data_IF_952603798773
#
_entry.id   IF_952603798773
#
_cell.length_a   1.000
_cell.length_b   1.000
_cell.length_c   1.000
_cell.angle_alpha   90.00
_cell.angle_beta   90.00
_cell.angle_gamma   90.00
#
_symmetry.space_group_name_H-M   'P 1'
#
loop_
_entity.id
_entity.type
_entity.pdbx_description
1 polymer ?
#
# COMPACT_ATOMS: atom_id res chain seq x y z
N UNK A 1 -4.89 0.01 24.58
CA UNK A 1 -5.84 1.33 23.75
C UNK A 1 -6.81 1.99 24.02
N UNK A 2 -6.59 3.28 24.62
CA UNK A 2 -7.57 4.04 24.45
C UNK A 2 -8.49 3.63 23.44
N UNK A 3 -10.22 3.66 23.82
CA UNK A 3 -11.67 3.34 22.63
C UNK A 3 -11.50 4.74 21.48
N UNK A 4 -11.45 5.87 22.15
CA UNK A 4 -11.46 7.32 20.90
C UNK A 4 -10.23 6.97 19.93
N UNK A 5 -9.11 6.40 20.48
CA UNK A 5 -8.38 5.94 19.13
C UNK A 5 -8.06 5.35 18.71
N UNK A 6 -8.66 4.00 18.78
CA UNK A 6 -8.94 3.08 18.45
C UNK A 6 -10.22 3.17 16.99
N UNK A 7 -11.28 4.09 17.71
CA UNK A 7 -12.47 4.36 16.77
C UNK A 7 -11.67 5.25 15.70
N UNK A 8 -10.95 6.55 15.98
CA UNK A 8 -10.41 7.23 15.48
C UNK A 8 -9.62 6.11 14.22
N UNK A 9 -8.80 5.82 15.19
CA UNK A 9 -8.01 4.62 13.42
C UNK A 9 -8.62 4.13 12.94
N UNK A 10 -9.48 3.50 12.97
CA UNK A 10 -10.29 2.52 11.94
C UNK A 10 -11.33 3.74 11.21
N UNK A 11 -11.60 4.49 11.84
CA UNK A 11 -12.31 5.99 10.84
C UNK A 11 -11.35 6.11 9.74
N UNK A 12 -10.52 6.61 10.05
CA UNK A 12 -9.55 7.01 9.43
C UNK A 12 -9.10 6.00 8.44
N UNK A 13 -8.32 4.97 8.77
CA UNK A 13 -8.25 3.62 7.92
C UNK A 13 -9.34 3.44 6.84
N UNK A 14 -10.52 3.52 7.21
CA UNK A 14 -12.04 3.38 6.20
C UNK A 14 -11.83 4.52 5.30
N UNK A 15 -11.71 6.17 5.23
CA UNK A 15 -11.41 7.31 4.68
C UNK A 15 -10.11 7.03 3.66
N UNK A 16 -9.19 6.74 4.27
CA UNK A 16 -7.95 6.87 3.49
C UNK A 16 -8.29 5.55 2.61
N UNK A 17 -8.89 4.28 2.48
CA UNK A 17 -9.12 3.79 1.58
C UNK A 17 -10.19 3.48 0.71
N UNK A 18 -10.65 4.65 1.29
CA UNK A 18 -11.96 5.30 0.31
C UNK A 18 -11.54 5.85 -0.80
N UNK A 19 -9.93 6.78 -0.58
CA UNK A 19 -9.62 7.25 -1.74
C UNK A 19 -9.02 6.77 -2.73
N UNK A 20 -8.88 5.26 -3.18
CA UNK A 20 -8.64 4.19 -4.02
C UNK A 20 -9.51 4.39 -5.16
N UNK A 21 -10.92 3.63 -4.72
CA UNK A 21 -12.33 3.82 -5.43
C UNK A 21 -12.65 5.65 -6.21
N UNK A 22 -12.02 6.12 -4.92
CA UNK A 22 -12.07 8.26 -5.41
C UNK A 22 -11.22 8.15 -6.73
N UNK A 23 -9.99 7.96 -6.81
CA UNK A 23 -9.10 7.91 -7.64
C UNK A 23 -9.63 6.74 -9.24
N UNK A 24 -9.77 5.53 -8.97
CA UNK A 24 -10.43 4.99 -9.83
C UNK A 24 -11.57 5.61 -10.84
N UNK A 25 -12.24 6.22 -9.81
CA UNK A 25 -13.26 7.37 -10.47
C UNK A 25 -12.71 8.77 -10.96
N UNK A 26 -12.33 9.04 -10.45
CA UNK A 26 -11.38 10.12 -11.30
C UNK A 26 -10.47 10.08 -12.25
N UNK A 27 -9.56 9.16 -12.36
CA UNK A 27 -8.88 8.86 -13.40
C UNK A 27 -9.82 8.00 -14.61
N UNK A 28 -11.07 7.72 -14.20
CA UNK A 28 -11.73 6.68 -14.99
C UNK A 28 -12.80 7.81 -15.63
N UNK A 29 -13.04 9.36 -15.26
CA UNK A 29 -13.38 9.88 -15.70
C UNK A 29 -12.95 10.75 -16.51
N UNK A 30 -11.58 10.33 -16.64
CA UNK A 30 -10.54 11.44 -17.41
C UNK A 30 -10.23 10.63 -19.01
N UNK A 31 -10.56 9.16 -18.50
CA UNK A 31 -10.79 8.75 -19.97
C UNK A 31 -12.27 8.40 -20.81
N UNK A 32 -12.05 7.70 -22.24
CA UNK A 32 -13.05 8.11 -23.50
C UNK A 32 -13.59 6.63 -22.88
N UNK A 33 -15.26 7.20 -22.82
CA UNK A 33 -16.22 6.19 -22.33
C UNK A 33 -15.85 4.12 -22.19
N UNK A 34 -15.75 3.85 -23.90
CA UNK A 34 -14.92 2.78 -23.72
C UNK A 34 -14.08 2.08 -23.12
N UNK A 35 -13.03 2.27 -22.44
CA UNK A 35 -11.95 2.96 -21.54
C UNK A 35 -12.62 2.39 -20.03
N UNK A 36 -13.10 3.35 -19.66
CA UNK A 36 -13.22 3.40 -18.21
C UNK A 36 -12.88 1.93 -17.23
N UNK A 37 -14.17 0.85 -17.82
CA UNK A 37 -13.61 0.22 -17.50
C UNK A 37 -12.60 -0.22 -16.89
N UNK A 38 -11.94 -0.54 -17.83
CA UNK A 38 -10.58 -1.06 -18.01
C UNK A 38 -9.96 0.15 -16.90
N UNK A 39 -9.85 1.52 -16.99
CA UNK A 39 -9.01 2.26 -16.08
C UNK A 39 -9.63 1.75 -14.44
N UNK A 40 -10.39 1.47 -14.16
CA UNK A 40 -10.88 1.94 -12.78
C UNK A 40 -10.62 0.09 -12.77
N UNK A 41 -10.35 -1.15 -13.30
CA UNK A 41 -10.02 -2.60 -13.17
C UNK A 41 -8.08 -1.85 -12.99
N UNK A 42 -7.17 -1.14 -13.42
CA UNK A 42 -6.30 -0.85 -12.34
C UNK A 42 -6.06 -0.62 -11.24
N UNK A 43 -7.33 0.31 -11.11
CA UNK A 43 -6.85 0.90 -9.60
C UNK A 43 -7.50 -0.03 -8.64
N UNK A 44 -8.70 -1.16 -9.21
CA UNK A 44 -9.22 -1.99 -8.17
C UNK A 44 -8.40 -3.18 -7.93
N UNK A 45 -7.12 -3.58 -9.16
CA UNK A 45 -6.76 -4.36 -9.28
C UNK A 45 -5.14 -4.38 -7.86
N UNK A 46 -4.92 -2.67 -8.03
CA UNK A 46 -3.81 -2.91 -7.25
C UNK A 46 -4.46 -2.87 -5.93
N UNK A 47 -5.54 -2.49 -5.73
CA UNK A 47 -5.88 -2.32 -4.10
C UNK A 47 -6.17 -4.06 -3.81
N UNK A 48 -6.77 -5.06 -4.56
CA UNK A 48 -6.81 -6.38 -4.32
C UNK A 48 -5.02 -7.02 -3.95
N UNK A 49 -4.26 -6.62 -5.03
CA UNK A 49 -2.95 -7.27 -4.94
C UNK A 49 -2.23 -6.73 -3.88
N UNK A 50 -1.73 -5.26 -3.48
CA UNK A 50 -1.22 -4.53 -3.03
C UNK A 50 -1.62 -5.04 -1.24
N UNK A 51 -2.66 -4.82 -1.09
CA UNK A 51 -3.43 -5.37 0.32
C UNK A 51 -3.31 -6.56 0.64
N UNK A 52 -2.81 -7.92 -0.31
CA UNK A 52 -2.68 -9.12 0.13
C UNK A 52 -1.01 -9.31 0.10
N UNK A 53 -0.33 -8.71 -0.67
CA UNK A 53 1.08 -8.83 -0.34
C UNK A 53 1.96 -7.82 0.82
N UNK A 54 1.11 -6.70 1.18
CA UNK A 54 1.14 -5.91 2.46
C UNK A 54 1.14 -6.92 3.58
N UNK A 55 0.00 -7.39 3.84
CA UNK A 55 -0.46 -8.26 4.72
C UNK A 55 0.22 -9.61 5.26
N UNK A 56 0.65 -10.22 3.89
CA UNK A 56 2.21 -11.01 3.83
C UNK A 56 3.39 -11.65 4.13
N UNK A 57 3.86 -9.57 3.66
CA UNK A 57 5.32 -9.72 3.98
C UNK A 57 5.39 -7.95 4.06
N UNK A 58 4.83 -7.21 3.25
CA UNK A 58 5.06 -5.71 3.19
C UNK A 58 5.34 -5.03 4.33
N UNK A 59 4.32 -5.10 5.52
CA UNK A 59 4.73 -4.40 6.72
C UNK A 59 5.71 -4.95 7.48
N UNK A 60 6.17 -6.20 7.24
CA UNK A 60 7.28 -6.70 7.88
C UNK A 60 8.57 -5.87 7.31
N UNK A 61 8.38 -6.15 6.17
CA UNK A 61 9.48 -5.13 5.18
C UNK A 61 9.66 -3.56 5.55
N UNK A 62 8.49 -3.22 6.23
CA UNK A 62 8.52 -1.76 6.35
C UNK A 62 8.78 -0.96 8.00
N UNK A 63 9.19 -2.08 8.65
CA UNK A 63 10.04 -1.95 9.84
C UNK A 63 11.45 -2.72 10.02
N UNK A 64 12.43 -1.25 10.02
CA UNK A 64 13.53 -1.51 10.30
C UNK A 64 14.03 -1.88 11.57
N UNK A 65 14.82 -3.50 12.17
CA UNK A 65 15.01 -3.63 13.09
C UNK A 65 16.68 -3.71 13.68
N UNK A 66 17.53 -4.45 12.83
CA UNK A 66 19.24 -4.57 12.53
C UNK A 66 19.50 -2.94 12.29
N UNK A 67 19.07 -2.34 12.18
CA UNK A 67 19.78 -0.59 11.80
C UNK A 67 19.10 0.32 10.85
N UNK A 68 19.35 1.54 11.06
CA UNK A 68 19.02 2.60 10.07
C UNK A 68 19.61 2.21 8.60
N UNK A 69 20.38 1.89 8.28
CA UNK A 69 21.26 1.44 7.44
C UNK A 69 21.13 0.73 6.05
N UNK A 70 19.75 -0.19 7.00
CA UNK A 70 19.37 -1.04 6.17
C UNK A 70 17.69 -1.11 4.91
N UNK A 71 17.89 -1.71 4.05
CA UNK A 71 17.24 -1.07 2.81
C UNK A 71 15.53 -1.67 3.16
N UNK A 72 15.85 -2.55 3.87
CA UNK A 72 14.00 -3.06 4.39
C UNK A 72 14.12 -4.22 5.44
N UNK A 73 13.46 -3.98 6.15
CA UNK A 73 13.01 -5.37 7.67
C UNK A 73 13.03 -6.56 6.94
N UNK A 74 13.04 -7.53 7.61
CA UNK A 74 13.02 -8.87 7.60
C UNK A 74 11.61 -9.30 6.86
N UNK A 75 11.13 -9.38 5.62
CA UNK A 75 9.64 -9.89 5.39
C UNK A 75 8.96 -11.14 5.69
N UNK A 76 9.95 -12.16 6.27
CA UNK A 76 9.80 -13.63 7.25
C UNK A 76 9.48 -13.26 8.30
N UNK A 77 9.67 -12.35 9.36
CA UNK A 77 9.68 -12.22 10.44
C UNK A 77 8.36 -12.34 11.13
N UNK A 78 7.51 -11.91 10.67
CA UNK A 78 6.04 -12.35 10.94
C UNK A 78 4.98 -12.70 9.70
N UNK A 79 5.12 -13.90 9.05
CA UNK A 79 4.99 -13.96 8.10
C UNK A 79 2.90 -13.64 7.87
N UNK A 80 2.15 -12.79 7.11
CA UNK A 80 0.73 -12.92 7.06
C UNK A 80 0.11 -12.62 8.15
N UNK A 81 0.87 -11.67 9.17
CA UNK A 81 0.93 -11.42 10.58
C UNK A 81 0.20 -12.22 11.72
N UNK A 82 0.86 -13.21 11.29
CA UNK A 82 0.05 -14.83 12.18
C UNK A 82 0.28 -14.30 13.53
N UNK A 83 1.13 -13.67 13.76
CA UNK A 83 1.39 -13.16 15.63
C UNK A 83 0.86 -11.86 16.58
N UNK A 84 0.73 -11.14 15.13
CA UNK A 84 0.34 -9.62 15.02
C UNK A 84 -0.86 -9.68 16.86
N UNK A 85 -0.50 -8.59 17.35
CA UNK A 85 -2.10 -8.32 18.09
C UNK A 85 -2.63 -7.03 17.67
N UNK A 86 -3.63 -6.63 18.42
CA UNK A 86 -4.41 -5.74 17.56
C UNK A 86 -3.97 -4.28 17.10
N UNK A 87 -2.60 -3.63 17.98
CA UNK A 87 -2.56 -2.50 17.81
C UNK A 87 -1.33 -2.72 16.50
N UNK A 88 -1.13 -3.78 16.39
CA UNK A 88 -0.29 -3.68 15.10
C UNK A 88 -1.06 -4.13 13.97
N UNK A 89 -2.23 -5.14 14.00
CA UNK A 89 -3.31 -4.84 13.17
C UNK A 89 -3.76 -3.65 13.16
N UNK A 90 -3.77 -2.73 13.90
CA UNK A 90 -4.83 -1.11 13.16
C UNK A 90 -3.65 -0.38 12.70
N UNK A 91 -2.22 -0.49 13.16
CA UNK A 91 -1.35 0.44 12.34
C UNK A 91 -0.78 0.08 10.81
N UNK A 92 -1.02 -1.57 10.69
CA UNK A 92 -0.34 -2.36 9.24
C UNK A 92 -2.06 -2.01 8.61
N UNK A 93 -3.24 -2.44 8.70
CA UNK A 93 -4.27 -2.15 7.94
C UNK A 93 -4.41 -0.42 7.95
N UNK A 94 -4.08 0.66 8.64
CA UNK A 94 -3.64 1.81 8.18
C UNK A 94 -2.80 1.88 7.04
N UNK A 95 -1.60 1.32 7.36
CA UNK A 95 -0.18 1.66 6.43
C UNK A 95 -0.70 1.00 5.01
N UNK A 96 -1.34 -0.63 5.34
CA UNK A 96 -1.58 -0.15 3.64
C UNK A 96 -3.02 0.30 3.04
N UNK A 97 -3.68 1.22 3.40
CA UNK A 97 -4.35 2.00 2.88
C UNK A 97 -3.17 2.96 1.83
N UNK A 98 -1.87 3.23 2.46
CA UNK A 98 -1.07 4.47 1.84
C UNK A 98 -0.52 3.57 0.45
N UNK A 99 0.00 2.61 0.42
CA UNK A 99 0.29 1.23 0.02
C UNK A 99 -0.58 1.19 -1.14
N UNK A 100 -1.58 0.78 -0.84
CA UNK A 100 -2.43 0.79 -2.14
C UNK A 100 -2.90 1.89 -2.89
N UNK A 101 -2.85 3.44 -2.50
CA UNK A 101 -2.96 4.77 -3.21
C UNK A 101 -1.96 4.85 -4.03
N UNK A 102 -0.76 4.61 -3.09
CA UNK A 102 0.21 5.21 -3.92
C UNK A 102 0.62 4.12 -5.58
N UNK A 103 0.27 2.75 -5.35
CA UNK A 103 0.27 2.07 -6.70
C UNK A 103 -0.64 2.09 -7.55
N UNK A 104 -1.88 2.39 -6.96
CA UNK A 104 -2.96 2.88 -7.67
C UNK A 104 -2.75 4.18 -8.55
N UNK A 105 -2.56 5.15 -7.81
CA UNK A 105 -1.96 6.52 -8.40
C UNK A 105 -0.95 6.28 -10.00
N UNK A 106 -0.30 5.46 -10.12
CA UNK A 106 0.58 4.93 -11.26
C UNK A 106 -0.29 4.75 -12.38
N UNK A 107 -1.45 3.77 -12.03
CA UNK A 107 -2.20 3.91 -13.69
C UNK A 107 -2.44 4.40 -14.25
N UNK A 108 -2.44 5.90 -13.49
CA UNK A 108 -2.59 7.31 -14.21
C UNK A 108 -2.19 7.36 -15.38
N UNK A 109 -0.67 7.49 -15.09
CA UNK A 109 0.71 7.31 -16.27
C UNK A 109 0.46 6.61 -17.42
N UNK A 110 -0.71 5.04 -16.97
CA UNK A 110 0.11 4.15 -18.64
C UNK A 110 -1.80 3.97 -18.85
N UNK A 111 -2.40 5.43 -18.26
CA UNK A 111 -3.97 4.85 -19.16
C UNK A 111 -4.53 4.47 -20.46
N UNK A 112 -5.18 4.14 -20.63
CA UNK A 112 -5.37 3.34 -22.20
C UNK A 112 -4.05 2.29 -22.84
N UNK A 113 -2.99 2.20 -22.36
CA UNK A 113 -1.98 1.73 -22.57
C UNK A 113 -1.52 0.60 -22.62
N UNK A 114 -1.88 -0.01 -20.95
CA UNK A 114 -1.21 -0.83 -20.55
C UNK A 114 -2.68 -2.49 -20.30
N UNK A 115 -1.90 -3.15 -20.52
CA UNK A 115 -2.50 -4.70 -20.52
C UNK A 115 -2.42 -4.94 -18.98
N UNK A 116 -4.15 -5.57 -18.42
CA UNK A 116 -4.47 -5.97 -16.99
C UNK A 116 -3.05 -6.70 -16.42
N UNK A 117 -2.63 -8.09 -17.02
CA UNK A 117 -1.75 -9.21 -16.76
C UNK A 117 -0.59 -8.13 -16.24
N UNK A 118 0.23 -7.34 -16.99
CA UNK A 118 1.28 -6.30 -17.23
C UNK A 118 1.58 -6.14 -16.17
N UNK A 119 0.05 -4.89 -15.72
CA UNK A 119 0.16 -4.02 -14.86
C UNK A 119 0.46 -4.77 -13.55
N UNK A 120 -0.59 -5.63 -13.10
CA UNK A 120 0.01 -6.36 -12.18
C UNK A 120 1.02 -7.04 -11.40
N UNK A 121 1.96 -7.48 -12.54
CA UNK A 121 2.98 -8.15 -12.49
C UNK A 121 3.85 -6.43 -11.48
N UNK A 122 4.02 -5.53 -12.56
CA UNK A 122 4.07 -4.35 -12.11
C UNK A 122 4.09 -3.93 -11.25
N UNK A 123 2.60 -3.48 -10.48
CA UNK A 123 2.22 -3.21 -9.30
C UNK A 123 2.87 -4.40 -8.23
N UNK A 124 2.66 -5.62 -7.99
CA UNK A 124 3.41 -6.72 -7.70
C UNK A 124 4.86 -6.01 -6.69
N UNK A 125 5.50 -5.87 -7.80
CA UNK A 125 7.20 -5.48 -8.23
C UNK A 125 7.63 -4.46 -8.03
N UNK A 126 6.70 -3.44 -8.41
CA UNK A 126 7.15 -2.06 -7.82
C UNK A 126 6.52 -1.99 -6.28
N UNK A 127 5.63 -2.80 -5.83
CA UNK A 127 5.07 -2.26 -3.86
C UNK A 127 6.31 -2.91 -3.33
N UNK A 128 6.55 -3.91 -3.96
CA UNK A 128 7.84 -4.57 -3.19
C UNK A 128 9.05 -4.40 -3.35
N UNK A 129 10.18 -3.67 -4.28
CA UNK A 129 10.96 -3.16 -4.12
C UNK A 129 11.04 -1.73 -4.01
N UNK A 130 9.97 -0.80 -4.42
CA UNK A 130 10.16 0.39 -4.12
C UNK A 130 9.26 0.82 -2.96
N UNK A 131 8.01 0.71 -3.17
CA UNK A 131 7.18 1.21 -1.92
C UNK A 131 7.43 0.37 -0.50
N UNK A 132 7.55 -1.07 -0.45
CA UNK A 132 8.17 -1.10 1.51
C UNK A 132 9.20 -1.14 1.73
N UNK A 133 10.20 -0.92 0.95
CA UNK A 133 11.86 -0.11 1.55
C UNK A 133 11.46 1.18 1.71
N UNK A 134 10.81 2.27 0.67
CA UNK A 134 10.36 3.79 1.05
C UNK A 134 10.00 3.49 2.76
N UNK A 135 8.76 2.83 2.72
CA UNK A 135 8.12 3.14 3.65
C UNK A 135 9.09 2.83 4.88
N UNK A 136 9.58 1.44 4.83
CA UNK A 136 10.60 1.60 6.02
C UNK A 136 11.88 2.50 6.48
N UNK A 137 12.42 3.37 5.35
CA UNK A 137 13.54 4.53 5.48
C UNK A 137 12.66 5.59 5.93
N UNK A 138 11.21 5.98 6.15
CA UNK A 138 10.76 7.27 6.47
C UNK A 138 10.01 7.14 7.43
N UNK A 139 9.44 5.63 8.17
CA UNK A 139 8.55 5.55 8.78
C UNK A 139 8.61 4.29 9.83
N UNK A 140 10.05 3.31 9.51
CA UNK A 140 9.79 2.01 10.07
C UNK A 140 11.70 1.97 10.71
N UNK A 141 11.98 3.11 11.04
CA UNK A 141 13.31 3.55 11.71
C UNK A 141 14.83 3.29 10.83
N UNK A 142 14.19 3.37 9.43
CA UNK A 142 15.23 3.61 8.64
C UNK A 142 16.32 4.96 8.85
N UNK A 143 17.19 4.98 7.59
CA UNK A 143 17.88 6.04 7.26
C UNK A 143 17.55 7.59 7.28
N UNK A 144 16.15 7.61 6.51
CA UNK A 144 15.46 8.87 6.43
C UNK A 144 15.12 9.60 7.70
N UNK A 145 14.12 8.44 8.51
CA UNK A 145 13.81 9.27 9.66
C UNK A 145 15.15 9.72 10.89
N UNK A 146 16.08 8.87 10.31
CA UNK A 146 16.83 9.77 11.45
C UNK A 146 17.67 10.56 10.88
N UNK A 147 17.31 11.66 9.95
CA UNK A 147 18.04 12.89 9.69
C UNK A 147 17.13 13.55 9.91
N UNK A 148 15.95 13.69 10.38
CA UNK A 148 14.98 14.77 11.63
C UNK A 148 13.90 15.04 10.20
#
# INVERSE_FOLDING_TARGET
MDSGNLAWSVAATALVLFMTPGVAFFYGGLVKAKSVVSMMMLSFGAMGLVGVLWILYGFNMSAITDGPTFLAGNPFSDFGLANANSDTLVGATYGATFAIITVALISGAIADRAKFGSWMIFAGIWATLVYFPVAAWVWGGGWIMQLG
#
